data_IF_768604953906
#
_entry.id   IF_768604953906
#
_cell.length_a   1.000
_cell.length_b   1.000
_cell.length_c   1.000
_cell.angle_alpha   90.00
_cell.angle_beta   90.00
_cell.angle_gamma   90.00
#
_symmetry.space_group_name_H-M   'P 1'
#
loop_
_entity.id
_entity.type
_entity.pdbx_description
1 polymer ?
#
# COMPACT_ATOMS: atom_id res chain seq x y z
N UNK A 1 -7.82 -0.23 -22.66
CA UNK A 1 -8.19 -0.07 -20.85
C UNK A 1 -7.39 0.78 -20.23
N UNK A 2 -7.14 1.60 -19.99
CA UNK A 2 -6.08 2.03 -18.62
C UNK A 2 -7.10 2.99 -17.60
N UNK A 3 -7.06 2.22 -16.21
CA UNK A 3 -7.13 2.88 -15.30
C UNK A 3 -6.40 3.40 -14.31
N UNK A 4 -6.57 4.41 -13.91
CA UNK A 4 -6.08 6.12 -13.28
C UNK A 4 -6.79 6.38 -11.69
N UNK A 5 -6.23 5.02 -10.72
CA UNK A 5 -6.56 5.92 -9.32
C UNK A 5 -6.38 7.37 -9.27
N UNK A 6 -7.02 8.15 -8.61
CA UNK A 6 -6.63 9.42 -8.34
C UNK A 6 -5.79 9.42 -7.03
N UNK A 7 -5.99 8.66 -5.84
CA UNK A 7 -4.94 8.30 -4.63
C UNK A 7 -4.78 7.09 -4.45
N UNK A 8 -3.71 6.40 -4.61
CA UNK A 8 -3.11 5.31 -4.47
C UNK A 8 -2.56 5.40 -2.98
N UNK A 9 -2.83 4.27 -2.12
CA UNK A 9 -1.38 4.21 -0.90
C UNK A 9 -0.97 2.63 -1.02
N UNK A 10 0.05 2.48 -0.45
CA UNK A 10 0.73 1.14 -0.50
C UNK A 10 0.87 0.82 1.09
N UNK A 11 0.43 -0.53 0.85
CA UNK A 11 0.35 -1.29 2.97
C UNK A 11 1.27 -2.75 2.07
N UNK A 12 1.83 -2.88 3.47
CA UNK A 12 2.79 -4.27 3.34
C UNK A 12 2.03 -5.54 3.12
N UNK A 13 2.48 -6.82 2.25
CA UNK A 13 1.91 -7.97 2.27
C UNK A 13 2.71 -8.91 3.75
N UNK A 14 1.82 -8.12 4.88
CA UNK A 14 2.47 -9.32 6.00
C UNK A 14 1.11 -9.43 7.01
N UNK A 15 1.25 -10.27 7.91
CA UNK A 15 0.19 -10.58 8.99
C UNK A 15 0.92 -9.12 9.85
N UNK A 16 -0.64 -9.07 10.93
CA UNK A 16 -0.50 -8.06 11.84
C UNK A 16 0.97 -8.96 12.62
N UNK A 17 0.89 -10.28 12.81
CA UNK A 17 2.47 -10.52 13.61
C UNK A 17 3.67 -10.30 13.06
N UNK A 18 3.73 -10.79 11.78
CA UNK A 18 5.12 -10.21 10.84
C UNK A 18 5.34 -8.74 11.24
N UNK A 19 4.56 -7.91 11.17
CA UNK A 19 4.73 -5.98 11.02
C UNK A 19 5.17 -6.17 12.80
N UNK A 20 4.48 -6.98 13.81
CA UNK A 20 5.13 -6.85 15.32
C UNK A 20 6.59 -7.33 15.30
N UNK A 21 6.62 -8.76 14.48
CA UNK A 21 7.68 -8.74 14.71
C UNK A 21 8.90 -8.21 14.59
N UNK A 22 8.45 -7.42 12.99
CA UNK A 22 9.49 -5.95 12.45
C UNK A 22 9.68 -5.25 13.52
N UNK A 23 8.82 -4.73 14.50
CA UNK A 23 8.98 -4.08 15.84
C UNK A 23 7.81 -2.88 15.68
N UNK A 24 7.11 -2.83 14.80
CA UNK A 24 5.58 -2.24 14.81
C UNK A 24 5.41 -2.30 16.46
N UNK A 25 4.90 -1.48 16.64
CA UNK A 25 4.32 -1.10 17.86
C UNK A 25 2.71 -0.55 17.96
N UNK A 26 1.78 -0.52 18.88
CA UNK A 26 0.20 -0.49 18.67
C UNK A 26 -0.16 0.65 17.68
N UNK A 27 0.74 1.81 18.30
CA UNK A 27 0.81 3.51 17.51
C UNK A 27 0.78 3.16 16.19
N UNK A 28 1.68 2.51 15.73
CA UNK A 28 2.11 2.27 13.94
C UNK A 28 1.05 1.81 14.02
N UNK A 29 0.62 0.05 14.19
CA UNK A 29 -0.26 -0.56 13.95
C UNK A 29 -1.99 0.23 13.68
N UNK A 30 -2.26 0.52 14.57
CA UNK A 30 -3.32 1.90 14.45
C UNK A 30 -3.48 2.98 13.35
N UNK A 31 -2.41 2.86 13.36
CA UNK A 31 -2.18 4.26 11.85
C UNK A 31 -2.54 3.58 10.36
N UNK A 32 -1.87 2.22 10.44
CA UNK A 32 -2.10 1.39 8.96
C UNK A 32 -3.28 0.90 8.94
N UNK A 33 -4.29 0.71 10.28
CA UNK A 33 -4.99 0.08 10.02
C UNK A 33 -6.78 1.05 10.57
N UNK A 34 -6.07 1.95 10.69
CA UNK A 34 -6.92 2.93 10.46
C UNK A 34 -7.82 2.95 12.36
N UNK A 35 -7.13 2.39 13.10
CA UNK A 35 -7.86 2.81 14.41
C UNK A 35 -8.24 0.91 15.12
N UNK A 36 -8.23 0.45 14.25
CA UNK A 36 -8.66 -0.69 14.46
C UNK A 36 -7.79 -1.82 14.37
N UNK A 37 -6.90 -2.21 15.27
CA UNK A 37 -5.90 -3.60 15.18
C UNK A 37 -6.80 -4.60 14.47
N UNK A 38 -6.40 -5.40 13.51
CA UNK A 38 -6.84 -6.55 13.57
C UNK A 38 -6.02 -7.98 14.32
N UNK A 39 -6.85 -9.20 14.10
CA UNK A 39 -6.06 -10.02 14.92
C UNK A 39 -4.96 -10.49 14.38
N UNK A 40 -3.78 -11.06 15.47
CA UNK A 40 -3.00 -10.83 15.29
C UNK A 40 -2.21 -11.71 13.44
N UNK A 41 -2.96 -12.83 13.39
CA UNK A 41 -2.96 -13.84 12.53
C UNK A 41 -3.89 -13.04 11.22
N UNK A 42 -4.68 -12.31 10.96
CA UNK A 42 -5.02 -11.45 9.59
C UNK A 42 -3.81 -10.63 8.84
N UNK A 43 -4.22 -11.05 7.62
CA UNK A 43 -3.13 -10.69 7.12
C UNK A 43 -3.77 -9.09 7.03
N UNK A 44 -2.96 -7.82 6.00
CA UNK A 44 -3.48 -6.65 5.46
C UNK A 44 -4.36 -7.00 4.62
N UNK A 45 -3.99 -7.90 3.60
CA UNK A 45 -4.75 -8.25 2.79
C UNK A 45 -6.70 -8.31 3.04
N UNK A 46 -6.63 -9.01 3.94
CA UNK A 46 -7.55 -9.17 4.50
C UNK A 46 -8.44 -8.14 5.08
N UNK A 47 -7.88 -7.26 5.77
CA UNK A 47 -8.40 -5.79 6.27
C UNK A 47 -8.75 -5.63 5.31
N UNK A 48 -7.59 -4.64 4.34
CA UNK A 48 -8.26 -4.34 3.24
C UNK A 48 -9.62 -4.51 1.94
N UNK A 49 -9.61 -6.05 2.15
CA UNK A 49 -11.19 -6.29 1.34
C UNK A 49 -12.21 -6.40 2.38
N UNK A 50 -12.16 -6.01 4.11
CA UNK A 50 -12.94 -5.70 4.78
C UNK A 50 -13.56 -4.70 4.95
N UNK A 51 -12.39 -3.70 4.38
CA UNK A 51 -13.13 -1.63 4.31
C UNK A 51 -13.41 -1.61 3.11
N UNK A 52 -13.63 -3.10 1.91
CA UNK A 52 -14.25 -2.67 0.54
C UNK A 52 -13.38 -1.59 -0.24
N UNK A 53 -11.84 -1.67 0.51
CA UNK A 53 -11.18 -1.42 -0.85
C UNK A 53 -10.35 -2.11 -2.07
N UNK A 54 -10.20 -1.35 -2.85
CA UNK A 54 -9.18 -2.60 -3.71
C UNK A 54 -7.86 -2.75 -3.91
N UNK A 55 -7.73 -3.40 -3.86
CA UNK A 55 -6.13 -4.18 -3.27
C UNK A 55 -5.47 -4.60 -4.53
N UNK A 56 -4.68 -4.55 -5.27
CA UNK A 56 -3.77 -5.17 -5.52
C UNK A 56 -2.71 -5.31 -5.46
N UNK A 57 -2.08 -6.93 -4.97
CA UNK A 57 -0.71 -7.36 -5.38
C UNK A 57 0.43 -7.02 -5.95
N UNK A 58 1.77 -7.06 -5.62
CA UNK A 58 3.14 -6.27 -6.46
C UNK A 58 3.73 -6.46 -6.17
N UNK A 59 4.80 -5.57 -6.83
CA UNK A 59 5.99 -5.98 -5.94
C UNK A 59 6.88 -4.51 -6.62
N UNK A 60 7.64 -4.09 -5.65
CA UNK A 60 8.27 -2.54 -5.70
C UNK A 60 9.49 -2.79 -7.03
N UNK A 61 9.90 -2.09 -7.77
CA UNK A 61 10.65 -2.19 -8.95
C UNK A 61 11.16 -0.79 -9.11
N UNK A 62 11.04 0.03 -8.48
CA UNK A 62 11.66 1.34 -8.12
C UNK A 62 11.42 2.05 -7.42
N UNK A 63 12.31 3.15 -6.72
CA UNK A 63 11.79 3.68 -5.36
C UNK A 63 12.95 4.87 -6.04
N UNK A 64 11.71 6.01 -6.23
CA UNK A 64 12.73 7.19 -6.77
C UNK A 64 12.35 8.87 -4.95
N UNK A 65 12.94 9.23 -4.67
CA UNK A 65 12.67 10.23 -3.61
C UNK A 65 12.85 11.75 -4.74
N UNK A 66 11.92 12.17 -4.62
CA UNK A 66 11.68 13.58 -5.51
C UNK A 66 11.33 14.53 -4.66
N UNK A 67 12.14 14.99 -3.45
CA UNK A 67 11.99 15.61 -2.24
C UNK A 67 10.89 15.34 -1.58
N UNK A 68 9.81 16.18 -1.59
CA UNK A 68 8.68 16.26 -0.92
C UNK A 68 7.72 14.72 -0.88
N UNK A 69 7.79 13.95 -1.88
CA UNK A 69 7.19 12.44 -2.30
C UNK A 69 8.53 11.42 -2.62
N UNK A 70 8.30 10.22 -2.21
CA UNK A 70 8.45 9.25 -3.17
C UNK A 70 7.74 8.79 -4.36
N UNK A 71 8.15 8.78 -5.23
CA UNK A 71 7.30 8.05 -6.05
C UNK A 71 8.11 6.34 -6.47
N UNK A 72 6.75 5.07 -6.35
CA UNK A 72 7.27 4.34 -6.50
C UNK A 72 6.33 3.71 -8.02
N UNK A 73 7.26 2.45 -8.61
CA UNK A 73 6.95 1.92 -9.34
C UNK A 73 6.89 0.19 -9.21
N UNK A 74 5.41 -0.03 -8.71
CA UNK A 74 4.93 -1.61 -8.89
C UNK A 74 4.67 -2.41 -9.88
N UNK A 75 5.36 -3.44 -10.37
CA UNK A 75 5.58 -4.67 -11.42
C UNK A 75 4.08 -5.21 -10.63
N UNK A 76 3.00 -5.53 -11.70
CA UNK A 76 2.06 -6.45 -10.90
C UNK A 76 2.04 -7.65 -11.33
N UNK A 77 1.40 -8.81 -11.03
CA UNK A 77 1.39 -10.29 -11.39
C UNK A 77 1.10 -10.25 -12.49
N UNK A 78 0.36 -9.70 -13.61
CA UNK A 78 0.05 -9.65 -15.52
C UNK A 78 1.29 -9.02 -15.56
N UNK A 79 1.97 -8.69 -15.40
CA UNK A 79 3.57 -7.69 -16.04
C UNK A 79 2.92 -6.31 -15.82
N UNK A 80 1.70 -5.69 -16.06
CA UNK A 80 1.36 -4.28 -15.94
C UNK A 80 2.53 -3.40 -14.89
N UNK A 81 2.30 -2.33 -14.70
CA UNK A 81 3.08 -1.49 -13.88
C UNK A 81 2.08 -0.66 -13.27
N UNK A 82 2.28 -0.44 -11.84
CA UNK A 82 1.47 0.69 -11.20
C UNK A 82 2.56 1.81 -10.51
N UNK A 83 2.10 3.33 -10.81
CA UNK A 83 2.72 4.34 -10.19
C UNK A 83 2.23 4.88 -9.05
N UNK A 84 3.16 4.85 -8.25
CA UNK A 84 2.43 5.44 -6.41
C UNK A 84 3.25 6.21 -6.81
N UNK A 85 2.43 7.97 -5.70
CA UNK A 85 3.33 8.46 -5.07
C UNK A 85 2.66 8.81 -3.85
N UNK A 86 3.68 8.78 -2.90
CA UNK A 86 3.32 8.75 -1.12
C UNK A 86 4.30 10.05 -0.89
N UNK A 87 3.75 10.99 -0.07
CA UNK A 87 4.12 12.15 0.26
C UNK A 87 5.07 11.63 1.55
N UNK A 88 6.01 12.12 1.77
CA UNK A 88 6.81 12.22 2.98
C UNK A 88 6.53 12.75 4.14
N UNK A 89 5.15 12.79 4.26
CA UNK A 89 4.19 13.25 5.52
C UNK A 89 4.75 12.78 6.43
N UNK A 90 5.35 12.89 7.51
CA UNK A 90 6.14 12.67 9.32
C UNK A 90 5.04 12.08 9.46
N UNK A 91 4.01 11.68 9.71
CA UNK A 91 2.32 10.73 10.11
C UNK A 91 2.08 9.61 9.49
N UNK A 92 2.08 9.44 8.44
CA UNK A 92 1.82 7.91 7.74
C UNK A 92 3.18 6.81 8.26
N UNK A 93 3.54 5.47 8.71
CA UNK A 93 4.21 5.01 8.71
C UNK A 93 5.33 5.16 8.34
N UNK A 94 6.37 5.20 8.64
CA UNK A 94 8.05 5.38 7.73
C UNK A 94 7.92 4.36 7.71
N UNK A 95 7.19 3.32 6.54
CA UNK A 95 7.79 1.80 6.17
C UNK A 95 7.62 2.79 4.79
N UNK A 96 9.22 3.03 4.73
CA UNK A 96 10.02 3.56 3.01
C UNK A 96 10.12 1.58 2.70
N UNK A 97 9.50 1.91 1.77
CA UNK A 97 9.35 0.13 0.40
C UNK A 97 10.70 0.50 0.36
N UNK A 98 11.30 -0.48 -0.35
CA UNK A 98 12.42 -0.94 -1.00
C UNK A 98 12.22 -1.85 -2.18
N UNK A 99 12.97 -1.53 -3.17
CA UNK A 99 12.83 -2.55 -4.24
C UNK A 99 12.93 -3.69 -3.86
N UNK A 100 12.29 -4.59 -4.41
CA UNK A 100 12.05 -6.28 -3.79
C UNK A 100 10.52 -6.68 -2.95
N UNK A 101 10.36 -5.09 -2.27
CA UNK A 101 8.97 -5.56 -1.50
C UNK A 101 7.96 -5.77 -2.06
N UNK A 102 7.81 -6.87 -1.09
CA UNK A 102 5.77 -6.97 -1.66
C UNK A 102 4.96 -6.22 -0.86
N UNK A 103 4.17 -5.94 -1.99
CA UNK A 103 3.28 -4.14 -1.68
C UNK A 103 1.80 -4.79 -2.60
N UNK A 104 0.31 -3.93 -1.69
CA UNK A 104 -0.61 -3.87 -1.96
C UNK A 104 -0.44 -2.52 -2.21
N UNK A 105 -0.90 -2.38 -3.70
CA UNK A 105 -1.24 -0.64 -4.63
C UNK A 105 -3.23 -0.76 -3.83
N UNK A 106 -3.19 0.11 -3.30
CA UNK A 106 -4.44 0.38 -2.55
C UNK A 106 -4.98 2.08 -2.98
N UNK A 107 -6.39 1.25 -3.53
CA UNK A 107 -7.44 2.80 -3.21
C UNK A 107 -8.60 2.91 -3.54
N UNK A 108 -9.82 3.37 -3.02
CA UNK A 108 -11.21 3.34 -2.80
C UNK A 108 -11.98 3.23 -4.48
N UNK A 109 -12.87 2.51 -4.44
CA UNK A 109 -13.50 1.61 -5.48
C UNK A 109 -14.03 3.04 -6.49
N UNK A 110 -14.48 3.84 -5.95
CA UNK A 110 -15.21 5.06 -6.54
C UNK A 110 -13.73 6.14 -6.99
N UNK A 111 -12.44 5.97 -6.40
CA UNK A 111 -11.81 6.96 -7.19
C UNK A 111 -10.94 6.51 -8.24
N UNK A 112 -11.27 5.07 -8.66
CA UNK A 112 -10.95 4.34 -10.26
C UNK A 112 -11.46 5.19 -11.32
N UNK A 113 -10.72 6.12 -12.28
CA UNK A 113 -10.83 6.54 -13.50
C UNK A 113 -10.90 5.58 -14.60
N UNK A 114 -11.65 5.11 -15.46
CA UNK A 114 -11.18 4.55 -16.79
C UNK A 114 -11.38 5.59 -17.93
N UNK A 115 -9.93 4.89 -18.43
CA UNK A 115 -9.69 5.89 -19.60
C UNK A 115 -9.88 5.22 -21.08
N UNK A 116 -11.25 5.44 -21.79
CA UNK A 116 -10.91 5.13 -22.76
C UNK A 116 -10.48 6.03 -23.68
N UNK A 117 -9.18 5.04 -24.63
CA UNK A 117 -8.62 5.72 -25.80
C UNK A 117 -10.08 5.68 -26.77
#
# INVERSE_FOLDING_TARGET
LAIRPEKISLYPMATVADLQAQGANDAELRRLFQGNIPAANSTVGDYLQGEGLVALPGTVVESIYIGTDIRYQIRLPNGESLIVRVQNLSGRYDTRFKVGDAVYGVWQPHEAQILTS
#
